data_IF_002272239348
#
_entry.id   IF_002272239348
#
_cell.length_a   1.000
_cell.length_b   1.000
_cell.length_c   1.000
_cell.angle_alpha   90.00
_cell.angle_beta   90.00
_cell.angle_gamma   90.00
#
_symmetry.space_group_name_H-M   'P 1'
#
loop_
_entity.id
_entity.type
_entity.pdbx_description
1 polymer ?
#
# COMPACT_ATOMS: atom_id res chain seq x y z
N UNK A 1 25.82 30.08 -10.21
CA UNK A 1 24.85 29.20 -9.94
C UNK A 1 25.59 27.69 -9.77
N UNK A 2 25.48 27.40 -7.98
CA UNK A 2 26.35 26.15 -7.90
C UNK A 2 25.20 25.27 -8.35
N UNK A 3 25.92 24.10 -8.94
CA UNK A 3 26.16 23.10 -9.74
C UNK A 3 25.13 21.65 -8.39
N UNK A 4 23.68 21.46 -8.98
CA UNK A 4 23.18 20.84 -8.27
C UNK A 4 23.86 19.27 -8.26
N UNK A 5 24.24 18.97 -6.96
CA UNK A 5 24.47 17.18 -6.87
C UNK A 5 23.45 16.49 -7.22
N UNK A 6 23.92 15.73 -8.24
CA UNK A 6 23.10 14.89 -9.16
C UNK A 6 24.01 13.44 -8.25
N UNK A 7 22.50 12.29 -7.79
CA UNK A 7 22.39 11.31 -7.44
C UNK A 7 23.49 10.09 -8.59
N UNK A 8 24.41 9.57 -8.43
CA UNK A 8 24.82 8.48 -9.16
C UNK A 8 23.66 7.90 -9.81
N UNK A 9 23.87 7.51 -10.84
CA UNK A 9 22.34 6.45 -11.66
C UNK A 9 22.88 6.18 -12.67
N UNK A 10 23.78 4.87 -12.79
CA UNK A 10 24.19 4.87 -14.48
C UNK A 10 22.39 4.50 -15.39
N UNK A 11 22.19 4.67 -16.25
CA UNK A 11 20.96 4.75 -17.54
C UNK A 11 21.14 3.42 -17.84
N UNK A 12 20.58 2.11 -17.97
CA UNK A 12 20.68 1.16 -18.69
C UNK A 12 19.98 0.57 -19.24
N UNK A 13 20.28 -0.33 -20.70
CA UNK A 13 18.48 -0.52 -21.30
C UNK A 13 16.84 -0.85 -20.82
N UNK A 14 17.63 -1.43 -19.32
CA UNK A 14 16.57 -2.53 -18.82
C UNK A 14 15.54 -0.93 -18.09
N UNK A 15 15.98 -0.78 -17.45
CA UNK A 15 15.90 1.20 -17.15
C UNK A 15 14.72 1.60 -17.91
N UNK A 16 15.24 1.74 -19.26
CA UNK A 16 14.32 2.41 -20.50
C UNK A 16 13.16 1.46 -20.48
N UNK A 17 13.46 -0.33 -20.62
CA UNK A 17 12.23 -0.27 -21.34
C UNK A 17 11.09 -0.62 -20.18
N UNK A 18 11.87 -0.83 -18.53
CA UNK A 18 10.99 -0.80 -17.82
C UNK A 18 10.02 0.04 -17.67
N UNK A 19 10.26 1.49 -17.88
CA UNK A 19 9.97 2.89 -17.86
C UNK A 19 8.94 3.07 -19.25
N UNK A 20 9.45 2.05 -20.48
CA UNK A 20 8.21 2.06 -21.26
C UNK A 20 7.13 1.28 -21.33
N UNK A 21 7.14 0.27 -20.62
CA UNK A 21 6.50 -0.85 -20.47
C UNK A 21 5.26 -0.26 -18.99
N UNK A 22 6.31 0.12 -18.17
CA UNK A 22 5.08 1.15 -17.05
C UNK A 22 4.26 1.94 -17.51
N UNK A 23 4.83 3.13 -18.46
CA UNK A 23 4.13 3.90 -19.07
C UNK A 23 3.08 3.52 -19.61
N UNK A 24 3.04 1.84 -20.66
CA UNK A 24 2.13 1.53 -21.61
C UNK A 24 1.16 0.88 -20.55
N UNK A 25 1.24 -0.23 -19.14
CA UNK A 25 0.70 -0.73 -18.18
C UNK A 25 -0.62 0.56 -17.20
N UNK A 26 -0.13 1.76 -17.48
CA UNK A 26 -0.51 3.19 -16.76
C UNK A 26 -1.75 3.04 -17.29
N UNK A 27 -0.97 3.66 -18.69
CA UNK A 27 -2.08 4.24 -19.65
C UNK A 27 -3.28 3.20 -20.21
N UNK A 28 -2.70 1.58 -20.05
CA UNK A 28 -3.93 0.55 -19.73
C UNK A 28 -5.56 0.76 -18.76
N UNK A 29 -4.20 0.91 -17.79
CA UNK A 29 -5.20 0.65 -16.45
C UNK A 29 -5.55 1.84 -16.42
N UNK A 30 -5.73 2.92 -16.73
CA UNK A 30 -6.34 4.30 -16.49
C UNK A 30 -7.59 4.53 -17.55
N UNK A 31 -8.22 3.75 -18.59
CA UNK A 31 -8.46 3.51 -19.47
C UNK A 31 -9.57 2.20 -18.55
N UNK A 32 -9.13 1.06 -17.96
CA UNK A 32 -9.88 0.29 -16.88
C UNK A 32 -10.74 0.68 -16.38
N UNK A 33 -9.72 1.92 -15.22
CA UNK A 33 -10.76 2.05 -14.21
C UNK A 33 -10.99 3.40 -14.14
N UNK A 34 -11.43 4.12 -15.88
CA UNK A 34 -12.55 5.22 -15.96
C UNK A 34 -13.79 4.83 -15.47
N UNK A 35 -14.12 2.80 -15.97
CA UNK A 35 -15.37 2.61 -15.63
C UNK A 35 -15.33 2.45 -14.64
N UNK A 36 -14.27 2.16 -13.58
CA UNK A 36 -14.36 1.16 -12.30
C UNK A 36 -14.30 2.22 -11.14
N UNK A 37 -15.09 3.29 -11.09
CA UNK A 37 -14.62 4.33 -9.91
C UNK A 37 -15.28 3.66 -8.19
N UNK A 38 -14.57 2.06 -7.90
CA UNK A 38 -14.81 1.83 -6.94
C UNK A 38 -14.16 2.12 -5.84
N UNK A 39 -15.07 2.98 -4.95
CA UNK A 39 -14.08 3.43 -3.78
C UNK A 39 -13.89 1.87 -2.85
N UNK A 40 -13.93 1.30 -2.55
CA UNK A 40 -13.78 -0.33 -2.31
C UNK A 40 -12.42 -0.83 -2.74
N UNK A 41 -12.24 -0.78 -4.25
CA UNK A 41 -10.66 -0.92 -4.49
C UNK A 41 -9.70 -0.26 -4.20
N UNK A 42 -9.95 0.92 -3.90
CA UNK A 42 -9.32 1.88 -3.28
C UNK A 42 -8.74 1.73 -1.44
N UNK A 43 -10.13 1.37 -1.17
CA UNK A 43 -9.85 0.73 0.79
C UNK A 43 -9.25 -0.64 0.56
N UNK A 44 -9.20 -1.22 -0.55
CA UNK A 44 -8.35 -2.81 -0.29
C UNK A 44 -6.81 -2.50 -0.52
N UNK A 45 -6.75 -1.84 -2.09
CA UNK A 45 -5.50 -1.62 -2.36
C UNK A 45 -4.55 -0.52 -1.37
N UNK A 46 -5.48 0.30 -0.61
CA UNK A 46 -4.50 1.36 0.96
C UNK A 46 -4.65 0.46 1.88
N UNK A 47 -5.12 -0.80 2.21
CA UNK A 47 -4.98 -1.73 3.26
C UNK A 47 -3.37 -2.33 3.11
N UNK A 48 -3.46 -3.01 1.85
CA UNK A 48 -2.58 -3.65 1.37
C UNK A 48 -1.32 -3.08 1.39
N UNK A 49 -0.94 -1.58 0.44
CA UNK A 49 -0.35 -0.50 1.17
C UNK A 49 0.34 -0.58 3.03
N UNK A 50 -0.85 -0.49 3.17
CA UNK A 50 -0.18 0.00 4.61
C UNK A 50 0.65 -1.39 5.28
N UNK A 51 -0.38 -2.23 4.89
CA UNK A 51 0.30 -3.66 5.25
C UNK A 51 1.62 -4.43 4.43
N UNK A 52 1.80 -4.39 3.85
CA UNK A 52 3.32 -4.51 2.89
C UNK A 52 4.41 -3.38 3.32
N UNK A 53 3.75 -2.00 3.44
CA UNK A 53 5.14 -1.13 4.24
C UNK A 53 5.04 -1.46 5.56
N UNK A 54 4.52 -1.35 6.34
CA UNK A 54 4.64 -1.81 7.63
C UNK A 54 5.13 -3.19 8.39
N UNK A 55 4.34 -4.75 7.75
CA UNK A 55 5.36 -6.12 7.48
C UNK A 55 6.44 -6.19 7.57
N UNK A 56 7.10 -5.32 6.27
CA UNK A 56 8.64 -4.96 6.26
C UNK A 56 9.45 -4.81 7.00
N UNK A 57 8.98 -3.47 8.26
CA UNK A 57 9.24 -3.06 9.50
C UNK A 57 8.94 -4.44 10.50
N UNK A 58 8.73 -5.44 10.17
CA UNK A 58 8.16 -6.74 11.44
C UNK A 58 6.40 -6.16 12.44
N UNK A 59 6.01 -5.63 11.51
CA UNK A 59 4.95 -5.53 11.86
C UNK A 59 3.92 -6.74 11.96
N UNK A 60 3.23 -7.13 12.62
CA UNK A 60 2.86 -9.12 12.44
C UNK A 60 1.05 -9.00 12.44
N UNK A 61 0.21 -7.39 11.89
CA UNK A 61 -1.12 -7.65 11.60
C UNK A 61 -1.38 -7.75 10.28
N UNK A 62 -2.31 -8.61 10.33
CA UNK A 62 -3.05 -8.82 8.90
C UNK A 62 -3.38 -7.63 8.39
N UNK A 63 -3.76 -8.17 7.26
CA UNK A 63 -4.86 -7.31 6.39
C UNK A 63 -6.38 -6.90 7.50
N UNK A 64 -7.03 -8.18 7.70
CA UNK A 64 -8.11 -8.21 8.16
C UNK A 64 -8.24 -7.49 9.67
N UNK A 65 -6.93 -7.46 10.35
CA UNK A 65 -6.83 -6.29 11.43
C UNK A 65 -6.48 -4.68 11.27
N UNK A 66 -6.09 -4.55 9.87
CA UNK A 66 -5.87 -3.37 9.51
C UNK A 66 -7.83 -3.29 8.76
N UNK A 67 -7.93 -3.95 8.48
CA UNK A 67 -9.30 -3.51 8.21
C UNK A 67 -10.47 -3.56 9.48
N UNK A 68 -10.13 -3.81 10.59
CA UNK A 68 -11.17 -3.71 11.50
C UNK A 68 -10.51 -2.29 12.10
N UNK A 69 -9.39 -2.68 12.39
CA UNK A 69 -8.52 -0.67 12.90
C UNK A 69 -8.97 0.19 12.18
N UNK A 70 -9.68 0.32 10.76
CA UNK A 70 -10.30 1.23 9.92
C UNK A 70 -11.72 1.65 10.46
N UNK A 71 -12.13 0.04 10.49
CA UNK A 71 -13.41 0.36 10.86
C UNK A 71 -14.05 0.63 12.49
N UNK A 72 -12.98 0.77 12.76
CA UNK A 72 -13.36 1.37 14.77
C UNK A 72 -13.40 -0.10 15.29
N UNK A 73 -13.47 -1.17 14.92
CA UNK A 73 -13.56 -2.37 15.52
C UNK A 73 -12.73 -2.61 16.43
N UNK A 74 -12.58 -3.76 17.60
CA UNK A 74 -11.59 -3.93 18.79
C UNK A 74 -10.64 -4.89 17.90
N UNK A 75 -9.55 -5.00 18.26
CA UNK A 75 -8.30 -5.60 17.57
C UNK A 75 -7.98 -6.02 18.82
N UNK A 76 -6.95 -7.36 19.09
CA UNK A 76 -6.37 -7.58 20.27
C UNK A 76 -4.79 -8.34 19.38
N UNK A 77 -3.93 -6.91 20.04
CA UNK A 77 -2.60 -7.05 18.86
C UNK A 77 -1.91 -6.25 20.00
N UNK A 78 -0.18 -5.99 20.14
CA UNK A 78 0.57 -5.04 20.98
C UNK A 78 0.21 -3.30 20.70
N UNK A 79 -0.47 -2.92 21.71
CA UNK A 79 -0.70 -1.01 21.25
C UNK A 79 0.19 -0.66 20.58
N UNK A 80 1.75 -0.85 20.20
CA UNK A 80 2.52 -0.40 19.18
C UNK A 80 2.29 -0.13 18.04
N UNK A 81 1.58 -1.63 17.62
CA UNK A 81 1.56 -2.21 16.08
C UNK A 81 0.32 -1.28 15.60
N UNK A 82 -0.64 -1.58 16.52
CA UNK A 82 -2.13 -0.96 16.62
C UNK A 82 -1.70 0.77 16.00
N UNK A 83 -0.79 1.47 16.96
CA UNK A 83 -0.57 2.74 16.52
C UNK A 83 0.73 3.08 15.37
N UNK A 84 1.05 2.07 15.22
CA UNK A 84 1.45 2.19 13.48
C UNK A 84 0.92 2.13 12.28
N UNK A 85 -0.47 0.95 12.76
CA UNK A 85 -1.14 1.26 11.89
C UNK A 85 -2.09 1.92 11.78
N UNK A 86 -2.70 2.70 12.64
CA UNK A 86 -3.79 4.01 12.90
C UNK A 86 -2.91 5.27 12.57
N UNK A 87 -1.12 5.23 12.78
CA UNK A 87 -0.72 6.81 11.96
C UNK A 87 -0.57 6.60 10.78
N UNK A 88 -0.34 5.40 10.24
CA UNK A 88 0.00 4.81 8.76
C UNK A 88 -1.26 5.47 7.92
N UNK A 89 -2.45 5.13 8.38
CA UNK A 89 -3.54 5.18 7.53
C UNK A 89 -3.91 6.78 7.57
N UNK A 90 -3.67 6.87 8.70
CA UNK A 90 -3.80 8.95 8.72
C UNK A 90 -2.90 9.86 8.13
N UNK A 91 -1.69 8.86 7.57
CA UNK A 91 -0.25 10.07 7.24
C UNK A 91 -0.92 9.42 5.32
N UNK A 92 -1.28 8.34 5.15
CA UNK A 92 -1.77 7.92 3.54
C UNK A 92 -2.70 8.88 3.15
N UNK A 93 -3.71 9.35 4.58
CA UNK A 93 -5.02 10.16 4.09
C UNK A 93 -4.58 11.73 3.62
N UNK A 94 -3.37 11.85 4.14
CA UNK A 94 -2.70 13.48 3.92
C UNK A 94 -1.34 13.31 2.94
N UNK A 95 -1.55 12.05 2.14
CA UNK A 95 -0.77 12.19 1.03
C UNK A 95 -0.65 13.12 0.22
N UNK A 96 -1.90 13.93 -0.57
CA UNK A 96 -1.91 14.42 -1.31
C UNK A 96 -1.98 16.15 -1.07
N UNK A 97 -1.93 16.19 0.08
CA UNK A 97 -1.37 17.27 1.12
C UNK A 97 0.03 18.15 0.78
N UNK A 98 0.69 16.88 1.06
CA UNK A 98 2.42 17.19 0.76
C UNK A 98 2.77 17.55 -0.52
N UNK A 99 3.67 18.72 -0.63
CA UNK A 99 4.53 18.96 -1.73
C UNK A 99 6.14 17.66 -1.60
N UNK A 100 6.86 16.88 -2.52
CA UNK A 100 7.44 15.92 -2.72
C UNK A 100 9.32 17.14 -1.95
N UNK A 101 8.84 17.98 -2.82
CA UNK A 101 10.00 18.78 -2.81
C UNK A 101 10.38 19.71 -1.65
N UNK A 102 9.61 19.90 -0.44
CA UNK A 102 9.51 20.37 0.25
C UNK A 102 9.74 19.71 1.76
N UNK A 103 10.62 20.28 2.79
CA UNK A 103 11.25 19.80 3.72
C UNK A 103 10.83 19.82 4.91
N UNK A 104 9.83 21.01 4.80
CA UNK A 104 8.37 20.77 6.01
C UNK A 104 7.96 19.96 5.65
N UNK A 105 6.88 19.52 4.53
CA UNK A 105 6.19 18.68 4.70
C UNK A 105 6.49 17.15 4.96
N UNK A 106 8.12 16.84 4.51
CA UNK A 106 8.61 15.48 4.96
C UNK A 106 8.53 15.40 6.65
N UNK A 107 9.01 16.89 6.89
CA UNK A 107 8.90 16.68 8.12
C UNK A 107 7.63 16.23 8.99
N UNK A 108 6.37 16.56 9.09
CA UNK A 108 5.54 17.08 9.06
C UNK A 108 4.33 15.14 8.76
N UNK A 109 4.63 14.99 7.62
CA UNK A 109 4.33 13.60 7.27
C UNK A 109 4.97 12.67 8.65
N UNK A 110 6.48 12.57 8.48
CA UNK A 110 7.17 11.59 9.60
C UNK A 110 6.70 12.17 10.97
N UNK A 111 5.97 13.27 11.31
CA UNK A 111 5.64 13.89 12.93
C UNK A 111 4.26 13.00 12.94
N UNK A 112 3.30 12.74 11.53
CA UNK A 112 2.20 11.80 12.06
C UNK A 112 2.64 10.54 11.89
N UNK A 113 3.44 9.97 10.91
CA UNK A 113 3.50 8.76 10.88
C UNK A 113 3.99 7.70 12.37
N UNK A 114 5.32 8.54 12.98
CA UNK A 114 5.93 8.90 13.90
C UNK A 114 5.02 9.06 15.67
N UNK A 115 4.29 9.70 15.13
CA UNK A 115 2.83 9.96 15.88
C UNK A 115 2.78 9.29 17.38
N UNK A 116 3.38 9.27 18.53
CA UNK A 116 3.21 8.47 20.27
C UNK A 116 4.17 7.10 19.61
N UNK A 117 5.01 7.12 18.71
CA UNK A 117 6.26 5.93 18.96
C UNK A 117 7.10 6.36 19.20
N UNK A 118 8.30 7.49 18.59
CA UNK A 118 9.28 8.32 19.25
C UNK A 118 8.86 9.13 19.66
N UNK A 119 9.71 10.05 20.71
CA UNK A 119 9.85 11.22 20.48
C UNK A 119 10.37 12.43 19.76
N UNK A 120 11.01 12.25 18.73
CA UNK A 120 11.89 13.13 17.91
C UNK A 120 11.14 12.92 17.01
N UNK A 121 9.47 12.92 16.53
CA UNK A 121 8.39 12.70 15.63
C UNK A 121 8.86 14.04 14.88
N UNK A 122 9.49 14.32 13.52
CA UNK A 122 9.14 14.94 12.56
C UNK A 122 10.40 16.56 12.86
N UNK A 123 11.91 15.81 13.45
CA UNK A 123 12.93 16.06 13.53
C UNK A 123 14.11 15.22 13.02
N UNK A 124 14.39 15.69 12.58
CA UNK A 124 16.32 15.17 12.13
C UNK A 124 16.78 14.47 13.42
N UNK A 125 17.32 13.28 13.12
CA UNK A 125 18.09 12.84 13.87
C UNK A 125 19.18 13.71 14.35
N UNK A 126 19.29 13.80 15.60
CA UNK A 126 20.76 14.07 16.68
C UNK A 126 21.97 13.16 16.33
N UNK A 127 21.99 12.19 17.01
CA UNK A 127 22.96 10.47 16.73
C UNK A 127 23.01 9.85 15.72
N UNK A 128 24.06 9.38 15.67
CA UNK A 128 24.16 8.20 14.87
C UNK A 128 23.67 7.07 14.21
N UNK A 129 22.84 6.28 13.70
CA UNK A 129 22.06 5.44 13.19
C UNK A 129 22.61 4.14 12.75
N UNK A 130 22.52 3.43 12.45
CA UNK A 130 22.73 2.33 11.68
C UNK A 130 21.13 1.51 10.67
N UNK A 131 21.57 1.56 9.32
CA UNK A 131 20.65 1.15 8.64
C UNK A 131 20.73 -0.67 8.93
N UNK A 132 19.38 -1.39 9.12
CA UNK A 132 19.44 -2.45 9.11
C UNK A 132 18.38 -3.15 8.61
N UNK A 133 18.61 -3.98 8.28
CA UNK A 133 17.57 -5.44 7.79
C UNK A 133 17.40 -6.55 9.31
N UNK A 134 16.60 -6.60 9.85
CA UNK A 134 16.27 -6.97 10.77
C UNK A 134 17.55 -7.07 12.42
N UNK A 135 18.18 -8.14 12.16
CA UNK A 135 19.16 -7.98 12.50
C UNK A 135 20.62 -7.27 12.53
N UNK A 136 20.40 -7.42 11.47
CA UNK A 136 22.03 -7.24 10.29
C UNK A 136 22.09 -5.72 10.00
N UNK A 137 23.44 -5.26 10.45
CA UNK A 137 23.61 -3.84 9.80
C UNK A 137 23.58 -4.10 8.22
N UNK A 138 22.95 -3.16 7.75
CA UNK A 138 23.25 -2.97 6.29
C UNK A 138 24.50 -2.21 6.20
N UNK A 139 24.48 -0.87 6.17
CA UNK A 139 25.81 0.11 6.57
C UNK A 139 25.43 1.37 7.36
N UNK A 140 26.40 1.48 7.68
CA UNK A 140 26.33 2.93 8.87
C UNK A 140 25.79 4.40 7.79
N UNK A 141 24.91 4.96 8.65
CA UNK A 141 24.62 5.98 7.93
C UNK A 141 25.31 7.44 7.86
N UNK A 142 25.02 8.46 7.35
CA UNK A 142 26.08 9.75 7.88
C UNK A 142 25.93 10.02 9.02
N UNK A 143 26.93 11.10 9.36
CA UNK A 143 26.91 11.95 10.57
C UNK A 143 25.91 12.90 10.82
N UNK A 144 24.76 12.59 11.48
CA UNK A 144 23.85 13.50 12.22
C UNK A 144 23.81 15.24 11.43
N UNK A 145 24.90 15.25 11.84
CA UNK A 145 25.33 17.06 11.54
C UNK A 145 25.45 17.31 10.13
N UNK A 146 25.26 16.32 9.25
CA UNK A 146 25.49 16.74 7.61
C UNK A 146 23.88 16.30 7.16
N UNK A 147 22.86 15.50 7.75
CA UNK A 147 21.66 15.12 7.58
C UNK A 147 20.67 16.61 7.03
N UNK A 148 21.02 17.36 7.85
CA UNK A 148 19.98 18.66 7.35
C UNK A 148 20.49 19.28 5.66
N UNK A 149 21.43 19.33 5.47
CA UNK A 149 22.30 19.69 3.93
C UNK A 149 22.24 18.53 2.90
N UNK A 150 22.36 17.28 3.61
CA UNK A 150 22.02 16.10 2.90
C UNK A 150 20.97 15.86 1.62
N UNK A 151 19.98 16.31 2.57
CA UNK A 151 18.54 16.34 2.52
C UNK A 151 17.97 17.61 2.22
N UNK A 152 18.57 18.77 2.01
CA UNK A 152 18.53 19.96 1.32
C UNK A 152 18.91 20.14 -0.40
N UNK A 153 20.29 19.03 -0.29
CA UNK A 153 20.66 18.96 -1.28
C UNK A 153 19.53 18.21 -2.50
N UNK A 154 19.45 16.44 -2.04
CA UNK A 154 18.35 15.63 -2.25
C UNK A 154 16.89 16.25 -3.20
N UNK A 155 16.29 16.87 -1.80
CA UNK A 155 15.30 18.04 -2.18
C UNK A 155 15.53 18.75 -3.53
N UNK A 156 16.73 19.80 -3.42
CA UNK A 156 16.68 20.36 -4.60
C UNK A 156 17.01 19.94 -5.79
N UNK A 157 17.57 18.80 -5.76
CA UNK A 157 17.73 17.85 -7.06
C UNK A 157 16.66 17.15 -7.67
N UNK A 158 15.73 17.19 -6.22
CA UNK A 158 14.45 16.21 -6.63
C UNK A 158 13.27 17.20 -7.51
N UNK A 159 13.47 18.65 -7.09
CA UNK A 159 13.35 19.46 -7.66
C UNK A 159 13.59 20.20 -9.12
N UNK A 160 14.77 20.13 -9.35
CA UNK A 160 15.10 20.67 -10.76
C UNK A 160 16.05 18.94 -11.75
N UNK A 161 15.36 17.88 -11.24
CA UNK A 161 15.84 16.94 -12.18
C UNK A 161 14.74 16.87 -13.71
N UNK A 162 15.49 16.45 -14.59
CA UNK A 162 14.31 16.44 -15.77
C UNK A 162 14.40 14.65 -16.04
N UNK A 163 15.02 13.52 -15.07
CA UNK A 163 14.39 12.37 -14.68
C UNK A 163 13.23 12.12 -14.66
N UNK A 164 12.48 11.14 -15.28
CA UNK A 164 11.61 10.71 -15.48
C UNK A 164 10.92 10.24 -13.77
N UNK A 165 9.57 10.95 -13.68
CA UNK A 165 9.18 10.37 -11.74
C UNK A 165 9.38 9.03 -11.63
N UNK A 166 9.40 7.99 -12.55
CA UNK A 166 9.95 6.72 -12.31
C UNK A 166 11.15 6.50 -12.00
N UNK A 167 11.93 7.06 -12.38
CA UNK A 167 13.29 7.30 -11.64
C UNK A 167 13.71 7.39 -10.69
N UNK A 168 13.04 9.08 -10.98
CA UNK A 168 13.56 9.89 -9.64
C UNK A 168 13.02 9.41 -8.61
N UNK A 169 11.87 9.01 -8.46
CA UNK A 169 10.81 8.34 -7.02
C UNK A 169 12.38 7.24 -7.04
N UNK A 170 12.89 6.47 -7.65
CA UNK A 170 13.39 5.14 -7.36
C UNK A 170 15.07 5.96 -6.73
N UNK A 171 15.62 6.43 -7.18
CA UNK A 171 16.83 7.62 -6.45
C UNK A 171 16.66 8.25 -5.83
N UNK A 172 15.50 9.12 -5.58
CA UNK A 172 15.24 9.59 -4.00
C UNK A 172 15.25 8.71 -2.94
N UNK A 173 14.07 7.92 -2.82
CA UNK A 173 14.42 6.46 -2.44
C UNK A 173 15.46 5.76 -1.92
N UNK A 174 16.19 5.44 -2.50
CA UNK A 174 17.42 5.01 -2.50
C UNK A 174 18.39 5.92 -1.43
N UNK A 175 18.69 7.32 -2.02
CA UNK A 175 19.50 7.89 -1.29
C UNK A 175 18.64 8.48 0.10
N UNK A 176 17.07 8.52 0.23
CA UNK A 176 16.44 9.02 1.59
C UNK A 176 17.16 7.68 2.72
N UNK A 177 17.05 6.44 2.00
CA UNK A 177 17.30 5.66 2.93
C UNK A 177 18.61 5.31 3.30
N UNK A 178 19.60 6.14 2.14
CA UNK A 178 21.15 5.71 2.82
C UNK A 178 21.50 6.93 3.68
N UNK A 179 20.93 8.00 3.64
CA UNK A 179 20.99 9.19 4.28
C UNK A 179 20.33 8.87 5.80
N UNK A 180 19.43 8.19 5.96
CA UNK A 180 18.46 7.63 6.76
C UNK A 180 18.37 9.13 7.79
N UNK A 181 17.52 9.90 7.13
CA UNK A 181 17.30 11.17 8.31
C UNK A 181 16.83 11.06 9.46
N UNK A 182 15.81 9.78 9.68
CA UNK A 182 14.93 10.28 11.30
C UNK A 182 16.12 9.39 11.83
N UNK A 183 15.57 9.16 13.41
CA UNK A 183 16.19 8.20 14.63
C UNK A 183 15.12 6.61 14.60
N UNK A 184 13.71 6.70 13.54
CA UNK A 184 13.03 5.47 13.29
C UNK A 184 12.38 5.83 12.28
N UNK A 185 11.49 5.00 11.57
CA UNK A 185 10.41 5.41 10.37
C UNK A 185 10.91 5.78 8.81
N UNK A 186 12.77 5.21 8.87
CA UNK A 186 12.63 5.68 7.81
C UNK A 186 12.48 4.98 6.54
N UNK A 187 12.60 3.04 6.47
CA UNK A 187 11.74 2.69 5.74
C UNK A 187 10.54 2.85 5.23
N UNK A 188 10.07 3.45 6.19
CA UNK A 188 8.45 4.02 6.07
C UNK A 188 7.97 5.32 5.42
N UNK A 189 8.72 6.18 5.62
CA UNK A 189 9.14 7.52 4.65
C UNK A 189 9.58 7.29 3.37
N UNK A 190 10.65 6.53 3.18
CA UNK A 190 10.90 5.70 1.73
C UNK A 190 10.16 5.45 0.91
N UNK A 191 9.24 4.51 1.51
CA UNK A 191 8.30 4.23 0.78
C UNK A 191 7.11 5.48 0.14
N UNK A 192 6.68 6.15 1.23
CA UNK A 192 5.50 6.66 1.19
C UNK A 192 5.86 7.99 0.51
N UNK A 193 6.96 8.34 0.50
CA UNK A 193 7.60 9.47 -0.11
C UNK A 193 8.28 8.97 -1.74
N UNK A 194 8.15 8.14 -2.46
CA UNK A 194 8.32 7.35 -3.49
C UNK A 194 7.00 7.31 -3.94
N UNK A 195 6.03 7.11 -3.30
CA UNK A 195 4.16 7.08 -3.85
C UNK A 195 3.93 8.27 -3.69
N UNK A 196 4.05 9.56 -2.87
CA UNK A 196 3.98 10.87 -3.14
C UNK A 196 4.38 11.45 -4.39
N UNK A 197 5.77 10.65 -5.15
CA UNK A 197 6.62 11.48 -6.01
C UNK A 197 5.96 11.05 -7.48
N UNK A 198 5.52 9.90 -7.06
CA UNK A 198 4.58 9.05 -8.30
C UNK A 198 3.45 9.59 -8.24
N UNK A 199 2.40 9.97 -7.54
CA UNK A 199 1.08 10.23 -7.77
C UNK A 199 0.71 11.42 -7.88
N UNK A 200 2.38 12.25 -8.05
CA UNK A 200 2.57 13.75 -8.54
C UNK A 200 2.89 13.73 -10.41
N UNK A 201 3.09 12.44 -11.17
CA UNK A 201 2.96 12.02 -11.99
C UNK A 201 1.59 11.62 -12.63
N UNK A 202 1.05 10.33 -12.40
CA UNK A 202 0.37 9.70 -12.22
C UNK A 202 -0.61 9.42 -10.72
N UNK A 203 -1.87 9.88 -10.54
CA UNK A 203 -2.61 10.16 -9.48
C UNK A 203 -2.86 8.50 -9.04
N UNK A 204 -2.96 7.61 -10.10
CA UNK A 204 -3.24 5.81 -9.25
C UNK A 204 -2.02 5.49 -8.60
N UNK A 205 -0.78 5.99 -8.72
CA UNK A 205 -0.13 5.68 -8.39
C UNK A 205 -0.43 5.43 -6.31
N UNK A 206 -1.35 6.45 -6.07
CA UNK A 206 -1.73 6.71 -5.06
C UNK A 206 -2.79 5.12 -4.14
N UNK A 207 -3.32 4.59 -5.56
CA UNK A 207 -3.86 3.64 -5.14
C UNK A 207 -3.24 2.08 -5.95
N UNK A 208 -2.14 2.25 -6.15
CA UNK A 208 -1.02 1.03 -6.66
C UNK A 208 -0.36 0.71 -5.07
N UNK A 209 -0.43 -0.78 -4.48
CA UNK A 209 0.19 -0.91 -3.67
C UNK A 209 1.28 -1.82 -4.18
N UNK A 210 1.68 -1.39 -3.95
CA UNK A 210 3.43 -1.47 -4.92
C UNK A 210 4.70 -1.64 -3.60
N UNK A 211 3.79 -1.43 -2.09
CA UNK A 211 4.78 -2.36 -1.07
C UNK A 211 4.42 -3.39 -0.63
N UNK A 212 3.13 -3.88 -1.01
CA UNK A 212 3.10 -5.19 -0.86
C UNK A 212 4.00 -6.18 -1.82
N UNK A 213 4.43 -5.88 -2.51
CA UNK A 213 5.28 -6.23 -3.76
C UNK A 213 6.98 -6.25 -3.30
N UNK A 214 6.89 -5.06 -2.62
CA UNK A 214 7.86 -5.20 -2.40
C UNK A 214 8.49 -6.40 -0.89
N UNK A 215 7.26 -6.33 -0.49
CA UNK A 215 7.47 -6.91 1.16
C UNK A 215 7.64 -8.43 0.60
N UNK A 216 6.97 -8.95 -0.38
CA UNK A 216 7.15 -10.32 -1.16
C UNK A 216 8.40 -10.71 -1.45
N UNK A 217 8.95 -9.43 -1.76
CA UNK A 217 10.53 -9.57 -1.95
C UNK A 217 11.40 -9.20 -1.49
N UNK A 218 11.27 -8.87 -0.46
CA UNK A 218 12.04 -7.85 1.18
C UNK A 218 13.62 -8.25 1.25
N UNK A 219 13.96 -9.69 0.87
CA UNK A 219 15.21 -9.93 0.69
C UNK A 219 16.20 -9.24 -0.90
N UNK A 220 15.43 -9.13 -1.77
CA UNK A 220 15.67 -8.55 -3.21
C UNK A 220 15.87 -7.21 -3.19
N UNK A 221 14.69 -6.85 -2.34
CA UNK A 221 14.57 -5.19 -1.94
C UNK A 221 16.05 -4.81 -0.99
N UNK A 222 16.53 -5.12 0.24
CA UNK A 222 18.18 -5.18 0.77
C UNK A 222 19.02 -5.46 0.28
N UNK A 223 18.71 -6.26 -0.98
CA UNK A 223 20.09 -6.76 -2.14
C UNK A 223 20.59 -5.54 -2.61
N UNK A 224 19.40 -4.98 -3.35
CA UNK A 224 19.67 -3.99 -4.25
C UNK A 224 19.82 -2.19 -3.61
N UNK A 225 19.66 -2.27 -2.49
CA UNK A 225 20.27 -1.15 -1.77
C UNK A 225 21.74 -1.52 -1.35
N UNK A 226 22.28 -2.93 -1.01
CA UNK A 226 23.45 -2.88 -0.80
C UNK A 226 24.31 -2.95 -2.00
N UNK A 227 23.60 -3.67 -3.24
CA UNK A 227 24.50 -3.50 -4.60
C UNK A 227 24.70 -2.28 -4.85
N UNK A 228 23.61 -0.78 -5.08
CA UNK A 228 23.81 0.17 -5.23
C UNK A 228 24.51 0.71 -4.25
N UNK A 229 25.01 0.86 -2.79
CA UNK A 229 25.43 1.44 -2.17
C UNK A 229 27.36 0.91 -2.08
N UNK A 230 27.64 -0.42 -2.54
CA UNK A 230 28.66 -1.28 -2.84
C UNK A 230 29.18 -0.07 -4.12
N UNK A 231 28.62 -0.38 -5.17
CA UNK A 231 28.79 0.29 -6.47
C UNK A 231 28.91 2.17 -6.62
N UNK A 232 28.06 2.37 -5.67
CA UNK A 232 27.82 4.00 -5.28
C UNK A 232 27.20 4.72 -6.64
N UNK A 233 26.00 3.65 -7.28
CA UNK A 233 25.08 3.91 -8.37
C UNK A 233 23.79 3.20 -7.91
N UNK A 234 22.94 4.29 -7.94
CA UNK A 234 21.17 4.04 -7.85
C UNK A 234 21.15 2.50 -9.04
N UNK A 235 21.44 2.40 -9.55
CA UNK A 235 21.31 1.60 -11.11
C UNK A 235 20.24 0.41 -10.61
N UNK A 236 21.19 -0.69 -9.87
CA UNK A 236 20.25 -1.54 -9.43
C UNK A 236 19.36 -1.68 -8.43
N UNK A 237 18.77 -0.48 -7.88
CA UNK A 237 17.97 -0.11 -7.06
C UNK A 237 16.51 0.37 -7.84
N UNK A 238 17.19 1.55 -8.32
CA UNK A 238 16.12 1.61 -9.81
C UNK A 238 15.51 0.69 -10.20
N UNK A 239 16.61 -0.43 -10.83
CA UNK A 239 15.77 -1.16 -11.98
C UNK A 239 15.16 -2.26 -10.93
N UNK A 240 15.54 -2.26 -9.39
CA UNK A 240 14.40 -3.60 -8.57
C UNK A 240 12.79 -2.68 -8.63
N UNK A 241 13.32 -1.59 -7.91
CA UNK A 241 11.81 -0.70 -7.82
C UNK A 241 11.13 -0.51 -9.37
N UNK A 242 12.13 -0.17 -9.81
CA UNK A 242 11.00 -0.53 -11.61
C UNK A 242 10.26 -1.69 -11.78
N UNK A 243 11.03 -3.09 -11.78
CA UNK A 243 10.26 -4.06 -11.88
C UNK A 243 9.07 -4.09 -11.13
N UNK A 244 9.23 -4.16 -9.54
CA UNK A 244 8.11 -3.43 -8.51
C UNK A 244 6.68 -3.18 -8.88
N UNK A 245 7.32 -1.56 -9.75
CA UNK A 245 6.43 -1.04 -9.62
C UNK A 245 5.72 -1.53 -11.32
N UNK A 246 6.14 -2.04 -11.98
CA UNK A 246 5.60 -2.38 -13.42
C UNK A 246 4.81 -4.29 -13.12
N UNK A 247 5.17 -4.62 -12.24
CA UNK A 247 4.28 -6.11 -11.05
C UNK A 247 3.22 -5.46 -10.70
N UNK A 248 3.20 -4.60 -10.19
CA UNK A 248 2.30 -3.36 -9.08
C UNK A 248 1.11 -3.33 -10.20
N UNK A 249 1.35 -2.62 -11.23
CA UNK A 249 0.38 -1.97 -12.13
C UNK A 249 -0.57 -2.93 -12.65
N UNK A 250 0.03 -4.05 -13.46
CA UNK A 250 -0.27 -5.27 -13.83
C UNK A 250 -0.88 -6.20 -13.14
N UNK A 251 -0.90 -6.30 -11.89
CA UNK A 251 -1.30 -7.07 -10.92
C UNK A 251 -2.57 -6.10 -10.96
N UNK A 252 -2.98 -5.28 -10.64
CA UNK A 252 -4.19 -4.57 -10.63
C UNK A 252 -4.95 -4.92 -11.27
N UNK A 253 -5.73 -5.88 -10.68
CA UNK A 253 -7.10 -6.23 -11.86
C UNK A 253 -8.66 -5.43 -11.22
N UNK A 254 -8.66 -4.37 -12.07
CA UNK A 254 -10.42 -3.70 -12.06
C UNK A 254 -11.45 -4.83 -11.81
N UNK A 255 -11.09 -6.34 -11.55
CA UNK A 255 -12.25 -7.09 -11.16
C UNK A 255 -11.55 -7.27 -9.47
N UNK A 256 -12.25 -6.68 -8.36
CA UNK A 256 -12.34 -6.76 -6.85
C UNK A 256 -12.63 -8.62 -7.22
N UNK A 257 -12.28 -9.38 -7.25
CA UNK A 257 -12.13 -10.46 -6.78
C UNK A 257 -13.05 -10.40 -4.85
N UNK A 258 -14.14 -9.97 -4.50
CA UNK A 258 -14.00 -9.94 -3.40
C UNK A 258 -13.62 -10.49 -1.84
N UNK A 259 -12.76 -10.32 -1.45
CA UNK A 259 -12.15 -10.70 -0.05
C UNK A 259 -13.64 -11.60 0.10
N UNK A 260 -13.91 -12.25 0.46
CA UNK A 260 -15.08 -13.27 0.94
C UNK A 260 -15.02 -13.28 2.66
N UNK A 261 -15.85 -12.66 2.95
CA UNK A 261 -15.55 -12.95 4.82
C UNK A 261 -16.04 -14.45 4.84
N UNK A 262 -15.47 -14.76 6.38
CA UNK A 262 -15.44 -16.45 6.43
C UNK A 262 -17.42 -16.47 6.56
N UNK A 263 -18.20 -15.52 7.13
CA UNK A 263 -19.34 -15.68 6.91
C UNK A 263 -20.13 -15.46 5.60
N UNK A 264 -19.68 -14.74 5.03
CA UNK A 264 -20.21 -15.21 3.22
C UNK A 264 -19.59 -16.45 2.84
N UNK A 265 -18.53 -16.69 2.80
CA UNK A 265 -18.03 -18.06 2.32
C UNK A 265 -18.98 -19.23 3.28
N UNK A 266 -18.86 -19.19 3.92
CA UNK A 266 -20.35 -20.16 4.66
C UNK A 266 -21.34 -20.30 4.03
N UNK A 267 -21.64 -18.65 3.85
CA UNK A 267 -23.16 -18.90 3.38
C UNK A 267 -23.13 -19.36 1.68
N UNK A 268 -22.40 -19.07 0.75
CA UNK A 268 -21.80 -19.18 -0.67
C UNK A 268 -21.88 -20.73 -0.58
N UNK A 269 -21.27 -21.53 0.05
CA UNK A 269 -21.05 -23.27 0.26
C UNK A 269 -22.10 -23.67 0.59
N UNK A 270 -23.11 -23.19 1.29
CA UNK A 270 -24.49 -23.66 1.46
C UNK A 270 -25.15 -23.24 0.48
N UNK A 271 -25.33 -22.17 -0.38
CA UNK A 271 -26.30 -21.83 -1.58
C UNK A 271 -26.51 -22.99 -2.46
N UNK A 272 -28.16 -23.67 -2.94
CA UNK A 272 -28.09 -24.81 -3.79
C UNK A 272 -29.35 -24.33 -4.54
N UNK A 273 -28.93 -23.82 -6.01
CA UNK A 273 -30.39 -23.32 -6.88
C UNK A 273 -30.81 -21.84 -6.04
N UNK A 274 -32.11 -22.31 -6.30
CA UNK A 274 -33.16 -21.21 -5.25
C UNK A 274 -33.20 -21.26 -4.24
N UNK A 275 -32.81 -20.65 -3.17
CA UNK A 275 -33.30 -20.74 -1.40
C UNK A 275 -34.03 -19.48 -0.83
N UNK A 276 -35.08 -19.84 0.43
CA UNK A 276 -35.39 -19.02 0.89
C UNK A 276 -33.96 -18.43 2.00
N UNK A 277 -34.46 -17.41 2.60
CA UNK A 277 -33.75 -16.50 3.69
C UNK A 277 -33.48 -17.54 4.73
N UNK A 278 -34.88 -18.38 5.32
CA UNK A 278 -35.03 -19.26 6.50
C UNK A 278 -34.03 -20.20 5.98
N UNK A 279 -34.26 -20.78 4.64
CA UNK A 279 -33.37 -22.17 4.34
C UNK A 279 -32.15 -22.04 4.40
N UNK A 280 -31.87 -20.62 3.73
CA UNK A 280 -30.13 -20.42 4.13
C UNK A 280 -29.71 -20.15 5.48
N UNK A 281 -30.27 -19.79 6.15
CA UNK A 281 -29.78 -19.53 7.71
C UNK A 281 -29.94 -21.40 8.57
N UNK A 282 -31.44 -21.94 7.93
CA UNK A 282 -31.10 -22.94 8.62
C UNK A 282 -30.03 -24.28 8.11
N UNK A 283 -29.48 -24.08 6.80
CA UNK A 283 -28.53 -25.16 6.23
C UNK A 283 -27.03 -24.06 7.16
N UNK A 284 -26.91 -23.00 8.03
CA UNK A 284 -25.82 -22.54 8.82
C UNK A 284 -26.17 -22.94 9.91
N UNK A 285 -27.23 -23.57 10.68
CA UNK A 285 -27.11 -23.72 12.03
C UNK A 285 -27.38 -22.58 12.68
N UNK A 286 -27.67 -21.29 11.94
CA UNK A 286 -28.21 -20.22 12.64
C UNK A 286 -29.08 -19.96 13.31
N UNK A 287 -29.61 -19.41 14.52
CA UNK A 287 -31.24 -19.25 14.57
C UNK A 287 -31.49 -17.64 15.23
N UNK A 288 -30.73 -16.65 15.21
CA UNK A 288 -30.41 -15.46 15.20
C UNK A 288 -30.57 -14.85 13.44
N UNK A 289 -31.98 -14.41 13.32
CA UNK A 289 -32.26 -13.43 12.46
C UNK A 289 -31.49 -12.09 11.90
N UNK A 290 -31.40 -11.72 12.62
CA UNK A 290 -31.22 -10.42 12.75
C UNK A 290 -29.66 -10.47 12.46
N UNK A 291 -28.74 -11.07 13.04
CA UNK A 291 -27.37 -11.55 12.61
C UNK A 291 -27.15 -12.34 11.38
N UNK A 292 -28.14 -13.01 10.88
CA UNK A 292 -27.92 -14.12 9.63
C UNK A 292 -27.83 -12.95 8.50
N UNK A 293 -28.86 -12.35 9.13
CA UNK A 293 -29.35 -11.00 7.76
C UNK A 293 -27.81 -9.67 7.77
N UNK A 294 -27.53 -8.94 8.88
CA UNK A 294 -26.04 -8.30 8.72
C UNK A 294 -24.90 -8.84 8.35
N UNK A 295 -24.57 -10.40 8.67
CA UNK A 295 -23.33 -10.55 8.88
C UNK A 295 -23.01 -12.03 8.00
N UNK A 296 -24.18 -12.05 7.11
CA UNK A 296 -24.41 -13.25 5.62
C UNK A 296 -25.00 -12.69 4.47
N UNK A 297 -25.81 -12.41 4.61
CA UNK A 297 -26.79 -12.11 3.54
C UNK A 297 -26.79 -10.42 2.95
N UNK A 298 -26.86 -9.56 3.62
CA UNK A 298 -26.68 -8.25 3.53
C UNK A 298 -25.39 -8.33 3.09
N UNK A 299 -24.34 -8.66 3.09
CA UNK A 299 -23.06 -8.84 2.98
C UNK A 299 -23.27 -9.49 1.42
N UNK A 300 -23.24 -10.86 1.51
CA UNK A 300 -22.87 -11.43 0.21
C UNK A 300 -24.11 -10.62 -1.18
N UNK A 301 -25.02 -10.17 -0.84
CA UNK A 301 -25.83 -9.20 -1.78
C UNK A 301 -25.17 -7.66 -2.24
N UNK A 302 -24.31 -6.89 -1.26
CA UNK A 302 -24.07 -5.97 -1.19
C UNK A 302 -22.77 -6.21 -2.37
N UNK A 303 -21.89 -7.58 -2.37
CA UNK A 303 -21.09 -8.17 -2.93
C UNK A 303 -21.04 -8.90 -4.41
N UNK A 304 -22.89 -8.63 -4.51
CA UNK A 304 -22.81 -9.32 -6.06
C UNK A 304 -22.80 -10.66 -5.98
N UNK A 305 -22.60 -11.20 -4.95
CA UNK A 305 -22.50 -12.57 -4.78
C UNK A 305 -23.59 -13.17 -4.73
N UNK A 306 -24.85 -13.10 -4.49
CA UNK A 306 -26.35 -13.76 -4.24
C UNK A 306 -26.81 -12.46 -4.86
N UNK A 307 -27.79 -12.94 -5.52
CA UNK A 307 -29.04 -11.94 -6.29
C UNK A 307 -30.48 -12.29 -5.80
N UNK A 308 -31.48 -11.81 -5.65
CA UNK A 308 -32.89 -11.65 -5.16
C UNK A 308 -33.38 -11.86 -6.82
N UNK A 309 -34.22 -13.12 -6.34
CA UNK A 309 -34.93 -13.29 -7.88
C UNK A 309 -36.61 -12.18 -7.90
N UNK A 310 -36.39 -11.95 -7.38
CA UNK A 310 -37.78 -10.74 -7.12
C UNK A 310 -37.13 -9.30 -6.49
N UNK A 311 -36.48 -8.51 -7.64
CA UNK A 311 -35.75 -7.44 -7.28
C UNK A 311 -36.55 -6.26 -6.10
N UNK A 312 -37.68 -6.20 -7.92
CA UNK A 312 -38.77 -5.08 -7.18
C UNK A 312 -39.56 -5.45 -6.36
N UNK A 313 -39.59 -6.30 -5.33
CA UNK A 313 -40.70 -6.44 -4.43
C UNK A 313 -39.45 -7.15 -2.92
N UNK A 314 -38.46 -6.36 -2.60
CA UNK A 314 -37.81 -6.91 -1.90
C UNK A 314 -38.16 -8.10 -0.56
N UNK A 315 -39.36 -7.41 -0.08
CA UNK A 315 -40.04 -7.89 1.22
C UNK A 315 -41.13 -9.13 0.75
N UNK A 316 -41.44 -9.49 -0.30
CA UNK A 316 -42.09 -10.33 -0.77
C UNK A 316 -41.69 -11.36 0.19
N UNK A 317 -42.85 -12.38 0.45
CA UNK A 317 -42.86 -13.62 0.96
C UNK A 317 -42.47 -14.78 0.81
N UNK A 318 -42.56 -14.56 -0.52
CA UNK A 318 -42.37 -15.48 -1.45
C UNK A 318 -40.71 -15.00 -2.15
N UNK A 319 -39.57 -13.89 -1.31
CA UNK A 319 -38.16 -13.81 -1.83
C UNK A 319 -37.49 -15.08 -1.59
N UNK A 320 -36.64 -15.22 -2.66
CA UNK A 320 -35.56 -16.46 -3.04
C UNK A 320 -34.48 -15.75 -3.35
N UNK A 321 -33.52 -16.38 -3.08
CA UNK A 321 -31.89 -16.04 -3.46
C UNK A 321 -31.20 -17.02 -3.99
N UNK A 322 -30.08 -16.39 -5.34
CA UNK A 322 -29.46 -17.49 -5.70
C UNK A 322 -28.03 -17.12 -5.70
N UNK A 323 -26.97 -17.71 -6.09
CA UNK A 323 -25.89 -17.41 -6.91
C UNK A 323 -25.86 -16.76 -7.98
N UNK A 324 -25.41 -15.59 -7.93
CA UNK A 324 -24.52 -15.01 -9.36
C UNK A 324 -23.72 -15.86 -9.76
N UNK A 325 -22.98 -15.15 -11.23
CA UNK A 325 -21.72 -16.30 -11.72
C UNK A 325 -20.23 -15.93 -10.73
N UNK A 326 -20.02 -14.71 -9.89
CA UNK A 326 -19.47 -14.36 -9.26
C UNK A 326 -19.57 -14.91 -7.87
N UNK A 327 -20.41 -15.22 -7.16
CA UNK A 327 -20.77 -15.81 -6.08
C UNK A 327 -20.66 -17.50 -6.30
N UNK A 328 -20.37 -17.97 -7.71
CA UNK A 328 -20.11 -19.59 -7.63
C UNK A 328 -18.47 -19.71 -8.11
N UNK A 329 -18.04 -18.74 -8.43
CA UNK A 329 -16.60 -18.89 -8.50
C UNK A 329 -16.02 -18.54 -6.93
N UNK A 330 -16.25 -17.74 -5.98
CA UNK A 330 -16.06 -17.36 -4.89
C UNK A 330 -16.60 -18.74 -3.89
N UNK A 331 -17.13 -19.94 -3.91
CA UNK A 331 -17.93 -20.71 -3.28
C UNK A 331 -17.00 -21.89 -3.57
N UNK A 332 -15.94 -21.66 -4.47
CA UNK A 332 -15.16 -23.17 -4.39
C UNK A 332 -13.96 -23.05 -3.77
#
# INVERSE_FOLDING_TARGET
MTKVHEPPCTFTPAIVTLVADIAEAVGQLSVRLESARDLRLRRINRIRTIHGSLAIEGNTLSEAQITAILEGRKVIAAPREIQEVRNALETYDLLSAWQPTRAADLLAAHRTLMSGLVDDAGVWRRAGVGVMAGARVIHMAPQAGRVPQLMANLLRWLAATEAHPLIASSIFHYEFEFIHPFSDGNGRMGRLWQTLILSRWNPLFAEIPVESLVHEQQSAYYQAIQASTQQSDAAPFVEFMLSRILAAVTSVTPQVTPQVTPQVGALLAQIRGEMSRQAMQEALGLSDREHFRKAYLLPALELGMVEMTRPDKPQSRNQRYRLTEQGRLAGR
#
